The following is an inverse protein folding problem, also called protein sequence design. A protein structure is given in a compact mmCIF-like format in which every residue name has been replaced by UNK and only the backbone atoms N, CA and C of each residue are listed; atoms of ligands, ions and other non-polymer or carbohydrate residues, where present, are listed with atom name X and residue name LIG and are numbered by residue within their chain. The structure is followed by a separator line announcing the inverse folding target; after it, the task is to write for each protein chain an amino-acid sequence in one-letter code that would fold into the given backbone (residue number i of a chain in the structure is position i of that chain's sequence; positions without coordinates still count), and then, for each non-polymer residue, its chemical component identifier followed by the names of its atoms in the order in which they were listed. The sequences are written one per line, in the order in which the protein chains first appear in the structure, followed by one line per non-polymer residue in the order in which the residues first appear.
data_IF_956021076274
#
_entry.id   IF_956021076274
#
_cell.length_a   1.000
_cell.length_b   1.000
_cell.length_c   1.000
_cell.angle_alpha   90.00
_cell.angle_beta   90.00
_cell.angle_gamma   90.00
#
_symmetry.space_group_name_H-M   'P 1'
#
loop_
_entity.id
_entity.type
_entity.pdbx_description
1 polymer ?
#
# COMPACT_ATOMS: atom_id res chain seq x y z
N UNK A 1 0.68 -35.33 11.01
CA UNK A 1 -0.72 -35.08 11.29
C UNK A 1 -0.60 -34.03 11.17
N UNK A 2 -1.51 -33.03 9.82
CA UNK A 2 -1.56 -32.16 10.67
C UNK A 2 -2.96 -31.29 11.77
N UNK A 3 -2.54 -30.83 12.78
CA UNK A 3 -3.79 -30.99 14.09
C UNK A 3 -4.83 -30.58 13.52
N UNK A 4 -6.33 -30.40 13.78
CA UNK A 4 -7.39 -29.84 13.51
C UNK A 4 -7.40 -29.08 14.37
N UNK A 5 -7.69 -27.89 14.28
CA UNK A 5 -8.64 -26.83 15.23
C UNK A 5 -9.96 -27.09 15.63
N UNK A 6 -9.95 -27.59 16.59
CA UNK A 6 -11.79 -27.19 17.37
C UNK A 6 -12.03 -26.26 18.36
N UNK A 7 -13.69 -26.06 18.90
CA UNK A 7 -14.49 -25.70 19.49
C UNK A 7 -13.48 -26.18 20.56
N UNK A 8 -12.84 -25.32 21.84
CA UNK A 8 -11.88 -25.71 23.51
C UNK A 8 -10.58 -26.11 23.11
N UNK A 9 -9.97 -26.34 21.62
CA UNK A 9 -8.66 -26.50 21.66
C UNK A 9 -7.73 -25.47 22.08
N UNK A 10 -6.49 -26.64 23.02
CA UNK A 10 -5.46 -25.01 23.33
C UNK A 10 -4.65 -24.84 22.55
N UNK A 11 -4.34 -23.54 22.05
CA UNK A 11 -3.85 -23.07 21.05
C UNK A 11 -2.67 -21.89 21.67
N UNK A 12 -1.57 -21.47 20.70
CA UNK A 12 -0.68 -20.52 20.71
C UNK A 12 -0.30 -19.97 19.69
N UNK A 13 -0.86 -18.27 19.56
CA UNK A 13 -0.11 -17.07 18.65
C UNK A 13 0.68 -16.11 18.73
N UNK A 14 1.00 -15.83 17.64
CA UNK A 14 2.41 -14.69 18.12
C UNK A 14 1.47 -13.38 18.67
N UNK A 15 1.76 -12.90 19.49
CA UNK A 15 1.01 -11.38 20.05
C UNK A 15 0.88 -9.96 18.79
N UNK A 16 1.78 -10.06 18.27
CA UNK A 16 2.00 -9.19 16.61
C UNK A 16 0.44 -9.51 16.02
N UNK A 17 0.08 -10.23 16.14
CA UNK A 17 -1.06 -11.03 14.63
C UNK A 17 -2.33 -11.12 15.76
N UNK A 18 -2.26 -10.73 17.14
CA UNK A 18 -3.39 -10.80 17.39
C UNK A 18 -4.17 -9.56 18.06
N UNK A 19 -5.97 -9.57 17.67
CA UNK A 19 -6.59 -8.86 17.41
C UNK A 19 -7.43 -8.60 19.25
N UNK A 20 -8.36 -7.64 19.46
CA UNK A 20 -8.12 -6.41 18.91
C UNK A 20 -6.82 -5.79 19.21
N UNK A 21 -6.47 -4.66 18.76
CA UNK A 21 -5.30 -4.46 19.17
C UNK A 21 -4.92 -3.72 19.99
N UNK A 22 -6.01 -2.81 20.63
CA UNK A 22 -5.93 -2.00 21.38
C UNK A 22 -5.92 -2.69 23.27
N UNK A 23 -6.55 -4.18 22.83
CA UNK A 23 -6.29 -5.13 24.08
C UNK A 23 -5.29 -5.32 24.63
N UNK A 24 -4.44 -5.63 23.67
CA UNK A 24 -3.19 -6.17 23.42
C UNK A 24 -2.12 -5.16 23.87
N UNK A 25 -2.46 -4.05 23.33
CA UNK A 25 -1.38 -3.07 23.44
C UNK A 25 -1.40 -2.03 25.36
N UNK A 26 -2.41 -2.30 25.79
CA UNK A 26 -2.96 -2.28 27.15
C UNK A 26 -2.51 -2.58 28.44
N UNK A 27 -1.96 -4.40 27.70
CA UNK A 27 -1.49 -5.38 28.51
C UNK A 27 0.13 -5.22 28.45
N UNK A 28 0.54 -5.07 27.22
CA UNK A 28 1.60 -5.49 26.57
C UNK A 28 2.38 -3.96 25.71
N UNK A 29 2.49 -2.99 26.22
CA UNK A 29 3.11 -1.58 25.59
C UNK A 29 4.22 -1.44 24.89
N UNK A 30 5.20 -2.62 24.94
CA UNK A 30 6.34 -2.88 24.16
C UNK A 30 6.52 -4.31 23.82
N UNK A 31 5.99 -4.73 22.59
CA UNK A 31 6.31 -5.89 22.13
C UNK A 31 7.44 -6.18 21.28
N UNK A 32 8.71 -6.29 22.37
CA UNK A 32 10.01 -6.54 22.19
C UNK A 32 9.74 -7.99 21.18
N UNK A 33 10.20 -7.95 19.86
CA UNK A 33 10.02 -9.32 19.15
C UNK A 33 8.88 -9.94 18.62
N UNK A 34 9.13 -11.02 18.77
CA UNK A 34 7.48 -12.18 18.49
C UNK A 34 7.13 -13.27 19.34
N UNK A 35 6.39 -12.80 20.63
CA UNK A 35 6.49 -13.58 21.86
C UNK A 35 5.18 -14.24 21.37
N UNK A 36 5.18 -15.41 21.71
CA UNK A 36 3.88 -15.97 21.44
C UNK A 36 2.92 -16.46 22.83
N UNK A 37 1.71 -15.95 22.78
CA UNK A 37 0.98 -16.73 23.84
C UNK A 37 0.42 -18.02 23.64
N UNK A 38 0.58 -18.83 24.81
CA UNK A 38 0.35 -19.94 25.15
C UNK A 38 -0.94 -20.27 25.83
N UNK A 39 -1.48 -20.96 25.61
CA UNK A 39 -2.90 -21.64 26.45
C UNK A 39 -3.95 -20.83 26.21
N UNK A 40 -3.98 -20.72 24.81
CA UNK A 40 -5.33 -19.86 24.01
C UNK A 40 -6.47 -20.80 23.68
N UNK A 41 -7.72 -20.46 24.53
CA UNK A 41 -8.95 -21.32 24.41
C UNK A 41 -9.48 -21.19 23.18
N UNK A 42 -9.83 -22.13 22.13
CA UNK A 42 -10.65 -21.48 21.06
C UNK A 42 -12.05 -22.02 20.96
N UNK A 43 -12.59 -20.45 20.74
CA UNK A 43 -14.22 -20.59 20.64
C UNK A 43 -14.98 -21.15 19.35
N UNK A 44 -14.51 -20.23 18.50
CA UNK A 44 -15.07 -20.32 17.14
C UNK A 44 -14.19 -20.33 16.34
N UNK A 45 -14.63 -20.80 14.97
CA UNK A 45 -13.92 -20.09 13.73
C UNK A 45 -15.06 -18.95 12.93
N UNK A 46 -14.46 -17.49 12.63
CA UNK A 46 -15.48 -16.65 12.15
C UNK A 46 -14.71 -15.91 11.19
N UNK A 47 -15.44 -15.15 9.95
CA UNK A 47 -15.20 -14.32 9.05
C UNK A 47 -14.95 -13.04 9.60
N UNK A 48 -13.70 -12.49 10.07
CA UNK A 48 -13.47 -11.01 10.58
C UNK A 48 -12.65 -10.27 9.48
N UNK A 49 -12.83 -9.10 9.21
CA UNK A 49 -11.96 -8.00 8.63
C UNK A 49 -10.83 -7.67 9.21
N UNK A 50 -9.69 -7.99 8.50
CA UNK A 50 -8.32 -8.11 8.65
C UNK A 50 -7.53 -7.47 7.98
N UNK A 51 -6.51 -6.13 7.84
CA UNK A 51 -6.28 -5.48 6.90
C UNK A 51 -6.98 -5.33 5.54
N UNK A 52 -8.56 -4.90 6.05
CA UNK A 52 -9.27 -4.47 4.95
C UNK A 52 -9.64 -5.18 3.67
N UNK A 53 -9.53 -6.59 4.10
CA UNK A 53 -9.80 -7.86 3.31
C UNK A 53 -10.42 -9.52 4.73
N UNK A 54 -11.74 -9.36 4.35
CA UNK A 54 -12.54 -10.69 5.13
C UNK A 54 -11.25 -11.73 5.01
N UNK A 55 -11.11 -12.21 5.80
CA UNK A 55 -10.02 -13.31 6.27
C UNK A 55 -10.71 -14.55 7.74
N UNK A 56 -10.27 -15.68 7.57
CA UNK A 56 -10.72 -16.22 8.71
C UNK A 56 -9.98 -16.56 9.63
N UNK A 57 -10.95 -16.15 10.83
CA UNK A 57 -9.74 -16.15 12.27
C UNK A 57 -10.66 -16.93 13.12
N UNK A 58 -9.61 -17.27 14.07
CA UNK A 58 -9.99 -18.09 15.50
C UNK A 58 -10.07 -17.23 16.52
N UNK A 59 -11.31 -17.10 17.62
CA UNK A 59 -11.76 -16.73 18.12
C UNK A 59 -10.86 -17.28 19.49
N UNK A 60 -10.39 -16.50 20.21
CA UNK A 60 -9.84 -17.14 21.24
C UNK A 60 -10.55 -16.36 22.75
N UNK A 61 -10.50 -17.26 23.76
CA UNK A 61 -10.69 -16.72 25.48
C UNK A 61 -9.71 -17.35 26.40
N UNK A 62 -8.61 -16.42 26.72
CA UNK A 62 -7.62 -16.22 27.30
C UNK A 62 -7.45 -15.66 29.17
N UNK A 63 -6.88 -16.35 30.31
CA UNK A 63 -7.04 -16.04 31.17
C UNK A 63 -6.52 -14.52 32.11
N UNK A 64 -5.58 -14.11 30.82
CA UNK A 64 -4.74 -12.93 30.66
C UNK A 64 -5.71 -11.44 30.57
N UNK A 65 -7.48 -11.91 29.68
CA UNK A 65 -8.25 -11.37 29.00
C UNK A 65 -9.61 -11.84 29.27
N UNK A 66 -9.61 -11.44 31.02
CA UNK A 66 -11.09 -12.21 31.34
C UNK A 66 -12.29 -11.98 30.83
N UNK A 67 -12.63 -10.62 30.19
CA UNK A 67 -13.33 -9.84 29.79
C UNK A 67 -13.85 -9.68 28.02
N UNK A 68 -12.49 -10.03 27.70
CA UNK A 68 -12.41 -9.52 26.08
C UNK A 68 -11.93 -10.70 25.17
N UNK A 69 -12.96 -10.95 24.13
CA UNK A 69 -12.33 -11.58 22.87
C UNK A 69 -11.69 -11.15 22.72
N UNK A 70 -10.34 -12.10 22.28
CA UNK A 70 -9.01 -11.65 21.01
C UNK A 70 -9.25 -12.83 19.83
N UNK A 71 -8.86 -12.56 18.75
CA UNK A 71 -8.97 -13.48 17.71
C UNK A 71 -7.41 -13.22 17.13
N UNK A 72 -7.18 -14.17 16.12
CA UNK A 72 -6.10 -14.00 14.98
C UNK A 72 -6.57 -14.86 13.90
N UNK A 73 -5.81 -14.45 12.77
CA UNK A 73 -6.30 -15.32 11.28
C UNK A 73 -5.59 -16.78 11.75
N UNK A 74 -6.29 -17.58 10.82
CA UNK A 74 -6.02 -19.48 11.26
C UNK A 74 -4.73 -20.00 10.84
N UNK A 75 -4.25 -19.27 10.03
CA UNK A 75 -2.39 -19.05 9.46
C UNK A 75 -1.25 -19.48 11.02
N UNK A 76 -1.92 -18.16 11.55
CA UNK A 76 -0.86 -18.03 12.55
C UNK A 76 -1.07 -18.97 14.22
N UNK A 77 -2.03 -19.73 13.83
CA UNK A 77 -2.52 -20.29 14.78
C UNK A 77 -1.74 -21.83 14.92
N UNK A 78 -1.12 -22.24 15.85
CA UNK A 78 -0.75 -23.36 16.44
C UNK A 78 -1.31 -24.17 17.29
N UNK A 79 -1.74 -25.13 17.35
CA UNK A 79 -2.90 -26.45 18.05
C UNK A 79 -1.44 -26.83 18.72
N UNK A 80 -1.41 -27.23 20.39
CA UNK A 80 -0.74 -27.80 20.73
C UNK A 80 -1.60 -28.72 21.74
N UNK A 81 -2.63 -28.76 22.00
CA UNK A 81 -3.75 -29.95 22.43
C UNK A 81 -4.76 -29.93 21.84
N UNK A 82 -5.36 -30.49 20.78
CA UNK A 82 -6.59 -31.35 19.97
C UNK A 82 -7.76 -31.38 21.03
N UNK A 83 -8.57 -30.97 20.12
CA UNK A 83 -10.23 -31.07 20.88
C UNK A 83 -10.89 -31.92 20.43
N UNK A 84 -11.69 -32.83 21.29
CA UNK A 84 -12.24 -33.58 20.75
C UNK A 84 -13.03 -33.43 19.65
N UNK A 85 -12.95 -35.04 18.92
CA UNK A 85 -13.16 -35.04 17.55
C UNK A 85 -14.41 -34.44 17.40
N UNK A 86 -15.92 -34.55 17.95
CA UNK A 86 -16.80 -34.14 17.58
C UNK A 86 -17.51 -32.33 17.49
N UNK A 87 -16.19 -31.55 17.75
CA UNK A 87 -16.02 -30.28 17.91
C UNK A 87 -15.09 -29.61 17.28
N UNK A 88 -14.70 -30.18 15.93
CA UNK A 88 -13.98 -29.60 14.41
C UNK A 88 -14.32 -28.35 14.40
N UNK A 89 -13.84 -27.41 13.87
CA UNK A 89 -14.74 -26.11 12.84
C UNK A 89 -14.45 -27.23 11.50
N UNK A 90 -15.94 -26.79 11.07
CA UNK A 90 -15.86 -26.85 9.46
C UNK A 90 -14.83 -26.46 8.31
N UNK A 91 -14.73 -26.67 7.36
CA UNK A 91 -13.93 -25.79 6.19
C UNK A 91 -14.77 -24.18 6.12
N UNK A 92 -14.39 -23.20 6.63
CA UNK A 92 -14.89 -22.15 6.51
C UNK A 92 -13.85 -21.46 5.37
N UNK A 93 -14.61 -21.58 3.79
CA UNK A 93 -13.63 -20.83 2.78
C UNK A 93 -13.95 -19.43 3.03
N UNK A 94 -12.95 -18.64 2.41
CA UNK A 94 -13.13 -16.88 2.49
C UNK A 94 -13.73 -17.07 1.25
N UNK A 95 -14.83 -16.56 0.76
CA UNK A 95 -14.60 -16.40 -0.41
C UNK A 95 -14.10 -15.38 -1.50
N UNK A 96 -13.44 -15.31 -2.30
CA UNK A 96 -12.32 -14.67 -2.98
C UNK A 96 -13.28 -13.50 -3.45
N UNK A 97 -13.24 -12.51 -3.30
CA UNK A 97 -13.71 -11.15 -4.11
C UNK A 97 -14.98 -11.03 -4.38
N UNK A 98 -16.24 -11.10 -3.90
CA UNK A 98 -17.28 -10.00 -4.34
C UNK A 98 -17.36 -8.79 -4.78
N UNK A 99 -16.58 -8.37 -6.32
CA UNK A 99 -16.64 -7.41 -6.73
C UNK A 99 -18.02 -6.67 -6.98
N UNK A 100 -18.22 -5.72 -6.58
CA UNK A 100 -19.57 -4.84 -6.61
C UNK A 100 -19.80 -4.00 -7.61
N UNK A 101 -20.96 -4.95 -8.26
CA UNK A 101 -21.34 -4.41 -9.73
C UNK A 101 -21.63 -2.86 -9.91
N UNK A 102 -20.67 -2.20 -10.27
CA UNK A 102 -21.72 -0.43 -10.56
C UNK A 102 -22.33 -0.79 -11.76
N UNK A 103 -23.48 -0.02 -12.06
CA UNK A 103 -24.05 0.04 -13.48
C UNK A 103 -23.71 1.14 -13.62
N UNK A 104 -23.23 0.75 -15.34
CA UNK A 104 -22.76 1.15 -16.66
C UNK A 104 -23.59 1.30 -17.42
N UNK A 105 -23.80 3.00 -18.03
CA UNK A 105 -23.76 3.42 -19.13
C UNK A 105 -23.68 2.58 -20.12
N UNK A 106 -24.25 2.93 -21.94
CA UNK A 106 -24.40 2.35 -22.60
C UNK A 106 -23.26 2.45 -23.68
N UNK A 107 -22.37 1.16 -23.75
CA UNK A 107 -21.01 1.16 -24.69
C UNK A 107 -21.42 0.29 -26.00
N UNK A 108 -21.07 0.96 -26.71
CA UNK A 108 -21.11 0.35 -28.23
C UNK A 108 -20.37 -1.54 -28.43
N UNK A 109 -21.61 -2.29 -28.49
CA UNK A 109 -21.04 -3.92 -28.25
C UNK A 109 -19.93 -4.60 -28.52
N UNK A 110 -18.81 -4.71 -27.92
CA UNK A 110 -17.78 -5.27 -28.13
C UNK A 110 -18.18 -6.96 -28.13
N UNK A 111 -17.67 -7.82 -29.19
CA UNK A 111 -18.14 -9.32 -29.24
C UNK A 111 -17.45 -9.53 -28.05
N UNK A 112 -18.40 -10.76 -27.33
CA UNK A 112 -18.55 -11.08 -26.17
C UNK A 112 -17.75 -12.37 -25.66
N UNK A 113 -16.55 -12.86 -26.21
CA UNK A 113 -15.16 -13.37 -26.05
C UNK A 113 -13.73 -13.04 -26.67
N UNK A 114 -13.33 -12.72 -26.00
CA UNK A 114 -11.92 -12.22 -25.75
C UNK A 114 -11.47 -13.30 -24.91
N UNK A 115 -10.84 -14.63 -26.15
CA UNK A 115 -10.68 -15.35 -24.60
C UNK A 115 -8.42 -15.12 -24.29
N UNK A 116 -8.66 -15.34 -23.10
CA UNK A 116 -7.23 -15.02 -22.89
C UNK A 116 -6.32 -15.79 -23.27
N UNK A 117 -5.58 -15.21 -24.26
CA UNK A 117 -4.28 -15.93 -25.01
C UNK A 117 -3.09 -16.31 -24.01
N UNK A 118 -2.93 -17.27 -23.59
CA UNK A 118 -1.29 -18.04 -22.68
C UNK A 118 0.05 -17.41 -22.77
N UNK A 119 0.09 -16.79 -22.07
CA UNK A 119 1.44 -16.20 -21.93
C UNK A 119 2.63 -16.59 -22.72
N UNK A 120 3.06 -16.02 -24.13
CA UNK A 120 4.62 -16.46 -24.61
C UNK A 120 3.70 -15.79 -26.32
N UNK A 121 3.02 -15.77 -26.72
CA UNK A 121 2.43 -15.32 -27.84
C UNK A 121 2.02 -14.58 -28.13
N UNK A 122 2.40 -13.38 -29.02
CA UNK A 122 2.50 -12.08 -29.69
C UNK A 122 0.75 -11.83 -30.05
N UNK A 123 0.06 -11.38 -29.09
CA UNK A 123 -1.64 -11.44 -29.28
C UNK A 123 -2.08 -10.69 -30.32
N UNK A 124 -1.14 -10.10 -30.86
CA UNK A 124 -0.86 -9.10 -32.01
C UNK A 124 -1.19 -9.98 -33.63
N UNK A 125 -0.82 -11.13 -33.55
CA UNK A 125 -0.45 -11.87 -34.72
C UNK A 125 -2.30 -12.77 -34.64
N UNK A 126 -2.88 -13.13 -33.76
CA UNK A 126 -3.67 -13.64 -33.44
C UNK A 126 -5.14 -12.23 -32.99
N UNK A 127 -5.06 -11.36 -32.68
CA UNK A 127 -6.03 -9.93 -33.32
C UNK A 127 -6.05 -9.58 -34.57
N UNK A 128 -5.16 -9.75 -35.70
CA UNK A 128 -4.92 -9.28 -36.95
C UNK A 128 -5.88 -10.83 -37.80
N UNK A 129 -5.61 -12.02 -37.24
CA UNK A 129 -6.43 -13.10 -37.79
C UNK A 129 -7.67 -13.07 -37.47
N UNK A 130 -7.97 -12.65 -36.52
CA UNK A 130 -9.56 -12.28 -36.08
C UNK A 130 -10.09 -11.29 -36.68
N UNK A 131 -9.45 -10.39 -37.76
CA UNK A 131 -9.78 -9.27 -38.19
C UNK A 131 -9.86 -7.65 -37.81
N UNK A 132 -9.14 -7.75 -36.35
CA UNK A 132 -9.31 -6.66 -35.96
C UNK A 132 -7.64 -5.62 -36.43
N UNK A 133 -7.84 -4.45 -36.63
CA UNK A 133 -6.79 -3.77 -37.13
C UNK A 133 -6.23 -2.90 -36.07
N UNK A 134 -4.94 -4.10 -36.01
CA UNK A 134 -3.97 -3.48 -34.66
C UNK A 134 -3.48 -2.67 -35.53
N UNK A 135 -3.12 -1.91 -34.68
CA UNK A 135 -2.15 -0.44 -34.87
C UNK A 135 -0.70 -1.09 -34.29
N UNK A 136 0.34 -1.17 -35.39
CA UNK A 136 1.66 -1.69 -35.35
C UNK A 136 2.96 -0.43 -34.70
N UNK A 137 2.66 0.05 -33.71
CA UNK A 137 3.86 1.17 -33.51
C UNK A 137 5.05 0.44 -32.84
N UNK A 138 5.30 -0.93 -33.30
CA UNK A 138 6.72 -1.40 -32.75
C UNK A 138 7.56 -0.85 -34.08
N UNK A 139 7.70 0.02 -34.89
CA UNK A 139 8.16 0.16 -35.78
C UNK A 139 9.32 2.04 -35.02
N UNK A 140 10.63 1.96 -35.40
CA UNK A 140 11.27 2.63 -34.49
C UNK A 140 10.76 4.03 -35.50
N UNK A 141 11.01 4.98 -34.55
CA UNK A 141 10.67 6.48 -35.23
C UNK A 141 12.00 6.65 -35.97
N UNK A 142 11.80 7.54 -37.32
CA UNK A 142 13.24 7.61 -37.84
C UNK A 142 14.45 8.08 -37.20
N UNK A 143 14.11 8.91 -36.31
CA UNK A 143 14.99 9.46 -35.21
C UNK A 143 15.88 8.14 -34.72
N UNK A 144 15.11 7.08 -34.45
CA UNK A 144 15.33 6.16 -33.13
C UNK A 144 16.28 4.71 -34.39
N UNK A 145 16.23 5.17 -35.28
CA UNK A 145 17.18 4.08 -36.59
C UNK A 145 18.51 4.20 -35.72
N UNK A 146 19.18 3.20 -35.71
CA UNK A 146 20.49 3.25 -35.76
C UNK A 146 21.39 3.78 -36.93
N UNK A 147 22.32 4.56 -37.56
CA UNK A 147 22.90 5.42 -38.51
C UNK A 147 23.95 4.23 -38.63
N UNK A 148 24.52 3.29 -40.02
CA UNK A 148 25.38 2.67 -39.74
C UNK A 148 26.63 2.84 -39.79
N UNK A 149 27.00 2.27 -38.48
CA UNK A 149 28.65 2.55 -37.72
C UNK A 149 28.51 3.47 -36.70
N UNK A 150 27.25 3.88 -35.99
CA UNK A 150 27.31 4.29 -34.73
C UNK A 150 27.27 3.11 -33.72
N UNK A 151 28.16 3.13 -32.95
CA UNK A 151 27.89 2.22 -31.75
C UNK A 151 26.99 2.85 -30.83
N UNK A 152 25.67 2.45 -30.91
CA UNK A 152 24.42 2.17 -29.63
C UNK A 152 24.99 2.69 -28.25
N UNK A 153 25.00 3.72 -27.91
CA UNK A 153 25.28 4.20 -26.52
C UNK A 153 24.64 3.48 -25.77
N UNK A 154 24.88 3.03 -24.54
CA UNK A 154 23.45 1.97 -23.34
C UNK A 154 22.44 3.33 -23.02
N UNK A 155 22.65 4.05 -23.46
CA UNK A 155 21.61 5.33 -22.73
C UNK A 155 20.50 4.71 -24.24
N UNK A 156 20.73 3.99 -25.31
CA UNK A 156 19.73 4.56 -26.06
C UNK A 156 18.66 3.04 -26.37
N UNK A 157 18.92 1.90 -25.58
CA UNK A 157 18.15 1.29 -25.22
C UNK A 157 17.06 1.02 -24.08
N UNK A 158 15.63 1.29 -24.59
CA UNK A 158 14.46 1.50 -23.37
C UNK A 158 14.37 -0.38 -23.20
N UNK A 159 14.78 -0.36 -21.78
CA UNK A 159 14.47 -1.65 -20.76
C UNK A 159 15.22 -2.01 -19.87
N UNK A 160 14.75 -2.93 -19.11
CA UNK A 160 15.71 -3.29 -18.01
C UNK A 160 16.82 -4.29 -17.99
N UNK A 161 18.34 -4.20 -18.29
CA UNK A 161 18.74 -4.68 -18.67
C UNK A 161 19.45 -5.98 -17.59
N UNK A 162 19.16 -6.15 -16.65
CA UNK A 162 18.95 -6.59 -15.43
C UNK A 162 19.75 -6.57 -14.69
N UNK A 163 20.40 -5.46 -14.27
CA UNK A 163 21.39 -4.93 -13.16
C UNK A 163 20.93 -3.52 -13.17
N UNK A 164 20.69 -3.02 -11.94
CA UNK A 164 20.52 -1.38 -11.96
C UNK A 164 21.44 -0.74 -11.65
N UNK A 165 21.86 -0.09 -12.32
CA UNK A 165 23.45 0.79 -12.80
C UNK A 165 23.88 1.60 -11.50
N UNK A 166 23.08 1.64 -10.28
CA UNK A 166 23.70 1.97 -8.94
C UNK A 166 24.31 0.96 -8.35
N UNK A 167 23.63 -0.17 -8.52
CA UNK A 167 24.47 -1.48 -8.24
C UNK A 167 26.00 -1.87 -8.78
N UNK A 168 25.76 -1.48 -10.03
CA UNK A 168 27.17 -1.74 -10.59
C UNK A 168 27.93 -0.51 -10.20
N UNK A 169 27.81 0.55 -10.22
CA UNK A 169 28.56 1.91 -9.28
C UNK A 169 29.22 1.93 -7.81
N UNK A 170 28.43 0.83 -6.84
CA UNK A 170 28.88 0.09 -6.09
C UNK A 170 27.76 1.14 -4.72
N UNK A 171 27.02 1.79 -5.52
CA UNK A 171 26.02 3.21 -4.59
C UNK A 171 25.09 1.86 -3.66
N UNK A 172 25.66 2.25 -2.34
CA UNK A 172 25.27 1.57 -1.03
C UNK A 172 23.51 1.96 -1.10
N UNK A 173 22.78 1.02 -0.81
CA UNK A 173 21.02 1.33 -0.16
C UNK A 173 20.92 2.45 1.19
N UNK A 174 21.91 3.84 0.36
CA UNK A 174 21.53 4.52 1.54
C UNK A 174 19.98 4.95 1.68
N UNK A 175 19.66 4.77 2.78
CA UNK A 175 18.23 5.20 3.16
C UNK A 175 18.23 6.68 2.88
N UNK A 176 17.28 7.07 2.58
CA UNK A 176 16.42 8.83 2.08
C UNK A 176 17.05 9.38 3.32
N UNK A 177 17.95 10.43 3.20
CA UNK A 177 19.03 11.40 4.11
C UNK A 177 18.62 12.67 3.69
N UNK A 178 18.24 13.50 4.49
CA UNK A 178 18.61 15.03 4.23
C UNK A 178 19.33 15.32 4.14
N UNK A 179 20.25 15.63 3.04
CA UNK A 179 21.69 16.05 3.23
C UNK A 179 22.40 16.96 4.50
N UNK A 180 21.96 17.99 4.52
CA UNK A 180 22.10 18.74 5.77
C UNK A 180 21.67 18.77 6.88
N UNK A 181 21.09 17.37 7.44
CA UNK A 181 20.51 17.09 8.69
C UNK A 181 21.54 16.08 9.11
N UNK A 182 21.93 15.79 10.46
CA UNK A 182 22.51 14.72 11.21
C UNK A 182 21.00 14.04 12.23
N UNK A 183 21.43 12.76 11.81
CA UNK A 183 20.23 11.63 12.42
C UNK A 183 20.05 12.13 13.87
N UNK A 184 20.73 12.66 14.19
CA UNK A 184 20.16 13.75 16.10
C UNK A 184 19.18 14.44 15.71
N UNK A 185 19.85 15.41 15.11
CA UNK A 185 18.78 16.23 14.47
C UNK A 185 17.62 16.60 13.86
N UNK A 186 17.29 15.49 13.29
CA UNK A 186 16.10 15.29 12.58
C UNK A 186 15.11 14.81 14.01
N UNK A 187 16.05 13.98 14.63
CA UNK A 187 14.74 12.99 15.77
C UNK A 187 14.38 14.20 16.81
N UNK A 188 15.15 15.74 16.99
CA UNK A 188 14.72 16.99 18.12
C UNK A 188 13.41 17.88 17.68
N UNK A 189 13.99 18.09 15.80
CA UNK A 189 13.03 18.41 15.12
C UNK A 189 11.68 18.35 15.45
N UNK A 190 10.84 19.35 15.57
CA UNK A 190 9.23 19.28 14.99
C UNK A 190 8.90 19.02 13.70
N UNK A 191 7.58 18.20 13.50
CA UNK A 191 6.71 17.58 11.67
C UNK A 191 6.88 19.36 11.08
N UNK A 192 6.57 20.48 12.01
CA UNK A 192 6.71 21.45 11.05
C UNK A 192 7.71 21.96 10.67
N UNK A 193 8.97 21.89 11.46
CA UNK A 193 10.33 22.45 10.94
C UNK A 193 10.95 21.28 9.71
N UNK A 194 10.52 19.86 10.21
CA UNK A 194 10.56 19.21 9.28
C UNK A 194 10.41 19.60 8.00
N UNK A 195 9.46 19.77 7.59
CA UNK A 195 8.29 20.49 6.44
C UNK A 195 9.33 21.56 5.77
N UNK A 196 9.48 23.04 6.63
CA UNK A 196 10.19 23.65 6.30
C UNK A 196 11.66 23.36 5.84
N UNK A 197 12.26 22.49 6.24
CA UNK A 197 13.85 21.74 5.19
C UNK A 197 13.14 21.46 4.22
N UNK A 198 12.00 21.13 3.46
CA UNK A 198 11.86 20.48 2.26
C UNK A 198 11.81 21.86 1.21
N UNK A 199 11.46 23.05 1.67
CA UNK A 199 11.37 24.36 0.92
C UNK A 199 12.42 25.17 0.93
N UNK A 200 13.00 25.72 0.01
CA UNK A 200 14.40 26.51 -0.21
C UNK A 200 13.73 27.99 0.68
N UNK A 201 14.08 28.50 1.62
CA UNK A 201 13.60 29.58 1.97
C UNK A 201 14.08 30.75 0.82
N UNK A 202 15.19 30.68 0.59
CA UNK A 202 15.45 31.88 -0.36
C UNK A 202 14.79 31.95 -1.69
N UNK A 203 14.25 31.02 -2.46
CA UNK A 203 13.71 31.00 -3.32
C UNK A 203 12.21 31.28 -3.03
N UNK A 204 11.39 30.56 -1.98
CA UNK A 204 10.10 31.13 -1.56
C UNK A 204 9.84 32.51 -1.22
N UNK A 205 11.25 33.32 -0.81
CA UNK A 205 10.85 34.98 -0.56
C UNK A 205 11.20 35.32 -1.87
N UNK A 206 12.44 35.29 -2.58
CA UNK A 206 13.13 36.37 -3.60
C UNK A 206 11.76 35.55 -5.30
N UNK A 207 11.47 34.05 -5.76
CA UNK A 207 10.38 33.89 -6.52
C UNK A 207 9.45 34.02 -6.22
N UNK A 208 9.01 33.25 -5.56
CA UNK A 208 7.88 32.98 -4.89
C UNK A 208 7.16 34.06 -4.87
N UNK A 209 7.11 34.48 -3.42
CA UNK A 209 6.33 35.37 -3.10
C UNK A 209 6.50 36.75 -3.98
N UNK A 210 7.69 36.79 -4.83
CA UNK A 210 7.71 37.91 -5.77
C UNK A 210 6.71 38.20 -6.59
N UNK A 211 7.06 36.75 -7.09
CA UNK A 211 5.80 36.97 -8.78
C UNK A 211 4.43 36.93 -8.02
N UNK A 212 4.19 35.89 -6.87
CA UNK A 212 2.70 36.31 -6.33
C UNK A 212 2.29 38.11 -6.25
N UNK A 213 3.04 38.46 -5.45
CA UNK A 213 2.20 39.88 -5.21
C UNK A 213 2.65 40.45 -6.39
N UNK A 214 3.64 40.38 -7.08
CA UNK A 214 3.54 41.23 -9.14
C UNK A 214 2.04 40.75 -9.52
N UNK A 215 1.53 39.91 -9.61
CA UNK A 215 0.02 38.95 -10.06
C UNK A 215 -1.05 39.97 -9.44
N UNK A 216 -0.89 39.88 -7.68
CA UNK A 216 -1.96 40.67 -6.99
C UNK A 216 -2.20 41.87 -7.03
N UNK A 217 -1.49 42.51 -7.27
CA UNK A 217 -0.56 43.78 -7.69
C UNK A 217 -1.61 44.11 -9.02
N UNK A 218 -1.43 43.54 -9.75
CA UNK A 218 -2.64 43.55 -11.27
C UNK A 218 -3.93 43.68 -10.75
N UNK A 219 -4.77 42.23 -9.89
CA UNK A 219 -5.72 42.48 -9.43
C UNK A 219 -5.82 43.37 -8.89
N UNK A 220 -5.12 44.42 -8.21
CA UNK A 220 -5.55 45.22 -7.27
C UNK A 220 -6.17 44.52 -5.81
N UNK A 221 -4.97 43.30 -5.73
CA UNK A 221 -5.47 42.52 -4.29
C UNK A 221 -4.94 42.95 -2.92
N UNK A 222 -4.38 42.86 -2.11
CA UNK A 222 -3.40 42.96 -0.42
C UNK A 222 -2.73 41.63 -1.06
N UNK A 223 -1.02 42.14 -0.77
CA UNK A 223 0.06 41.50 -0.86
C UNK A 223 0.19 40.81 0.47
N UNK A 224 0.65 39.28 -0.23
CA UNK A 224 0.41 38.37 0.73
C UNK A 224 2.32 38.50 1.39
N UNK A 225 1.84 37.98 2.63
CA UNK A 225 3.42 37.46 3.17
C UNK A 225 3.56 35.89 3.52
N UNK A 226 4.60 35.25 3.87
CA UNK A 226 5.16 34.16 4.02
C UNK A 226 4.50 33.42 5.14
N UNK A 227 3.68 33.72 5.61
CA UNK A 227 3.01 33.31 6.87
C UNK A 227 1.15 32.69 6.22
N UNK A 228 0.97 33.88 5.58
CA UNK A 228 -0.18 33.78 5.00
C UNK A 228 -0.13 32.65 3.88
N UNK A 229 0.90 32.62 2.78
CA UNK A 229 1.22 31.91 1.58
C UNK A 229 1.60 30.36 2.71
N UNK A 230 1.88 30.03 3.92
CA UNK A 230 1.74 28.88 4.79
C UNK A 230 0.76 28.70 4.68
N UNK A 231 0.07 29.57 5.50
CA UNK A 231 -1.51 29.35 5.63
C UNK A 231 -2.70 28.53 4.68
N UNK A 232 -1.86 29.00 3.16
CA UNK A 232 -2.80 28.51 2.18
C UNK A 232 -2.39 27.16 1.73
N UNK A 233 -0.82 26.86 2.00
CA UNK A 233 -0.18 25.41 1.73
C UNK A 233 -0.86 24.40 2.67
N UNK A 234 -1.22 25.04 4.15
CA UNK A 234 -2.02 24.26 5.23
C UNK A 234 -2.99 23.79 4.89
N UNK A 235 -4.47 24.74 4.19
CA UNK A 235 -5.48 24.53 3.94
C UNK A 235 -5.08 23.61 2.65
N UNK A 236 -4.42 23.61 1.58
CA UNK A 236 -4.37 22.62 0.41
C UNK A 236 -4.26 20.91 1.25
N UNK A 237 -3.04 20.69 1.95
CA UNK A 237 -2.98 19.68 2.49
C UNK A 237 -4.16 19.24 3.36
N UNK A 238 -4.60 19.72 4.03
CA UNK A 238 -6.11 20.12 4.89
C UNK A 238 -7.09 19.26 4.01
N UNK A 239 -7.15 19.67 2.57
CA UNK A 239 -7.96 19.61 1.81
C UNK A 239 -7.83 17.85 1.01
N UNK A 240 -6.53 17.86 0.36
CA UNK A 240 -5.76 16.56 0.43
C UNK A 240 -6.50 15.33 1.06
N UNK A 241 -6.47 15.65 2.37
CA UNK A 241 -6.54 14.90 3.51
C UNK A 241 -7.85 14.46 3.51
N UNK A 242 -8.70 15.19 3.67
CA UNK A 242 -10.15 15.11 3.94
C UNK A 242 -10.97 14.40 2.50
N UNK A 243 -10.20 14.46 1.15
CA UNK A 243 -10.48 13.30 -0.06
C UNK A 243 -10.56 11.71 0.80
N UNK A 244 -9.61 11.44 1.35
CA UNK A 244 -9.62 9.86 2.26
C UNK A 244 -10.24 9.95 3.38
N UNK A 245 -10.62 10.85 3.76
CA UNK A 245 -11.73 10.67 5.16
C UNK A 245 -12.99 10.63 4.46
N UNK A 246 -13.50 11.15 3.45
CA UNK A 246 -14.68 11.01 2.48
C UNK A 246 -14.76 9.68 2.04
N UNK A 247 -13.66 9.46 1.43
CA UNK A 247 -13.73 7.63 1.28
C UNK A 247 -14.16 7.20 2.09
N UNK A 248 -13.21 7.06 3.06
CA UNK A 248 -13.50 5.67 4.03
C UNK A 248 -14.86 5.73 5.07
N UNK A 249 -15.96 6.97 4.44
CA UNK A 249 -17.17 7.19 5.23
C UNK A 249 -18.19 6.97 4.52
N UNK A 250 -18.24 7.12 3.06
CA UNK A 250 -18.80 6.63 1.81
C UNK A 250 -19.13 5.33 1.88
N UNK A 251 -18.13 4.75 2.19
CA UNK A 251 -17.73 2.58 1.96
C UNK A 251 -18.39 2.01 3.59
N UNK A 252 -19.48 3.30 4.08
CA UNK A 252 -19.99 1.97 5.20
C UNK A 252 -22.11 2.37 4.90
#
# INVERSE_FOLDING_TARGET
MVKKVGIGAVCSAPLRYMRPLRVIQTKHPQIVGTPRIEQLLALRKELKRLNKRLQVCIVFRHDDFPNEEIYCHERFCRVEVESPTAQLFGDIEADEDVEVVEEEEPTDELPAEVQPHSVGVDDRFLLRNDGFNVDDDRDPAPENIPVPGETLNDQQTWGWGGRCHRKVFGAADDKPKLIQLTDSESKLMTILSLFLCLFPATYLDEVLLAEINRNLDKEKARRIGLGEFLRFLGLWYYMAGLRRILTLTAGL
#
